data_IF_928084780957
#
_entry.id   IF_928084780957
#
_cell.length_a   1.000
_cell.length_b   1.000
_cell.length_c   1.000
_cell.angle_alpha   90.00
_cell.angle_beta   90.00
_cell.angle_gamma   90.00
#
_symmetry.space_group_name_H-M   'P 1'
#
loop_
_entity.id
_entity.type
_entity.pdbx_description
1 polymer ?
#
# COMPACT_ATOMS: atom_id res chain seq x y z
N UNK A 1 10.97 3.05 0.63
CA UNK A 1 10.52 4.24 0.64
C UNK A 1 10.96 4.85 2.09
N UNK A 2 10.67 6.10 2.54
CA UNK A 2 11.16 6.83 3.63
C UNK A 2 10.10 7.36 3.73
N UNK A 3 9.21 7.10 5.14
CA UNK A 3 8.22 7.96 5.59
C UNK A 3 7.81 8.74 6.53
N UNK A 4 7.64 10.13 6.78
CA UNK A 4 7.73 11.49 7.72
C UNK A 4 6.61 10.41 8.66
N UNK A 5 6.77 10.99 9.72
CA UNK A 5 6.00 10.93 11.13
C UNK A 5 4.42 11.18 10.96
N UNK A 6 3.75 12.31 9.91
CA UNK A 6 2.84 12.17 9.60
C UNK A 6 2.11 11.42 8.52
N UNK A 7 2.94 10.60 7.89
CA UNK A 7 2.48 9.82 6.82
C UNK A 7 2.07 8.42 7.07
N UNK A 8 2.22 8.29 8.29
CA UNK A 8 2.03 6.59 9.10
C UNK A 8 0.72 6.53 8.53
N UNK A 9 -0.72 7.57 9.04
CA UNK A 9 -1.87 7.46 9.00
C UNK A 9 -2.19 7.55 7.05
N UNK A 10 -1.97 8.14 6.46
CA UNK A 10 -2.17 8.55 5.02
C UNK A 10 -1.40 6.82 4.06
N UNK A 11 -0.60 6.32 4.84
CA UNK A 11 0.10 5.05 4.18
C UNK A 11 -0.90 3.96 4.52
N UNK A 12 -1.46 3.94 5.95
CA UNK A 12 -2.16 2.95 6.38
C UNK A 12 -3.53 2.81 5.42
N UNK A 13 -4.27 4.00 5.64
CA UNK A 13 -5.36 4.24 5.06
C UNK A 13 -5.15 3.98 3.10
N UNK A 14 -4.05 4.74 3.23
CA UNK A 14 -3.72 3.81 1.29
C UNK A 14 -3.48 2.22 1.24
N UNK A 15 -3.10 2.01 1.89
CA UNK A 15 -2.73 0.13 1.85
C UNK A 15 -4.35 -0.60 1.93
N UNK A 16 -5.02 -0.10 2.89
CA UNK A 16 -6.42 -0.69 3.39
C UNK A 16 -7.53 -0.37 2.10
N UNK A 17 -7.25 1.07 1.37
CA UNK A 17 -8.26 1.64 0.19
C UNK A 17 -7.60 0.08 -0.93
N UNK A 18 -6.93 0.21 -0.87
CA UNK A 18 -5.50 -1.01 -2.10
C UNK A 18 -6.40 -2.33 -2.23
N UNK A 19 -6.21 -2.47 -0.29
CA UNK A 19 -7.04 -4.68 -0.50
C UNK A 19 -8.64 -4.05 -0.78
N UNK A 20 -9.20 -3.35 -0.04
CA UNK A 20 -10.70 -3.38 -0.29
C UNK A 20 -11.19 -3.04 -2.26
N UNK A 21 -10.48 -2.26 -2.92
CA UNK A 21 -11.01 -1.52 -4.59
C UNK A 21 -9.70 -2.15 -5.42
N UNK A 22 -8.81 -3.01 -4.89
CA UNK A 22 -7.90 -3.53 -6.12
C UNK A 22 -7.81 -5.15 -5.33
N UNK A 23 -8.94 -5.84 -6.64
CA UNK A 23 -8.31 -7.58 -6.60
C UNK A 23 -7.18 -7.73 -6.62
N UNK A 24 -6.03 -7.25 -7.46
CA UNK A 24 -5.09 -7.44 -7.66
C UNK A 24 -3.41 -7.19 -6.94
N UNK A 25 -4.44 -5.91 -5.61
CA UNK A 25 -3.21 -6.08 -5.06
C UNK A 25 -2.35 -6.77 -4.24
N UNK A 26 -1.45 -7.17 -3.83
CA UNK A 26 -0.25 -6.09 -4.37
C UNK A 26 0.29 -6.97 -5.45
N UNK A 27 0.44 -6.19 -6.35
CA UNK A 27 1.05 -6.38 -7.93
C UNK A 27 2.01 -8.04 -7.43
N UNK A 28 2.50 -8.32 -7.16
CA UNK A 28 3.96 -8.80 -6.58
C UNK A 28 3.21 -10.35 -6.36
N UNK A 29 1.85 -10.02 -5.97
CA UNK A 29 0.98 -11.29 -5.53
C UNK A 29 -0.36 -11.92 -6.97
N UNK A 30 -0.11 -11.30 -8.20
CA UNK A 30 -1.16 -12.00 -9.17
C UNK A 30 -0.24 -13.25 -9.49
N UNK A 31 -0.97 -14.17 -9.63
CA UNK A 31 -0.46 -15.23 -10.57
C UNK A 31 -1.37 -15.35 -11.74
N UNK A 32 -0.53 -15.81 -12.45
CA UNK A 32 -1.81 -16.01 -13.97
C UNK A 32 -2.49 -17.36 -13.76
N UNK A 33 -3.84 -17.25 -13.74
CA UNK A 33 -4.22 -18.44 -13.50
C UNK A 33 -4.38 -18.77 -14.49
N UNK A 34 -4.81 -20.86 -14.59
CA UNK A 34 -5.01 -21.43 -15.64
C UNK A 34 -5.88 -21.03 -17.08
N UNK A 35 -6.81 -20.26 -16.77
CA UNK A 35 -7.58 -19.39 -17.43
C UNK A 35 -7.35 -18.31 -18.45
N UNK A 36 -6.00 -17.94 -17.87
CA UNK A 36 -5.48 -16.42 -18.39
C UNK A 36 -6.04 -15.24 -17.49
N UNK A 37 -6.74 -15.59 -16.63
CA UNK A 37 -6.91 -14.42 -15.81
C UNK A 37 -6.62 -14.17 -14.67
N UNK A 38 -6.08 -13.06 -14.89
CA UNK A 38 -5.33 -12.61 -13.29
C UNK A 38 -5.49 -12.84 -12.37
N UNK A 39 -4.92 -13.52 -11.59
CA UNK A 39 -6.12 -14.00 -9.94
C UNK A 39 -4.94 -13.83 -9.03
N UNK A 40 -5.67 -13.56 -7.69
CA UNK A 40 -4.96 -13.13 -6.51
C UNK A 40 -4.41 -14.87 -6.08
N UNK A 41 -2.85 -14.85 -6.04
CA UNK A 41 -2.41 -16.11 -5.38
C UNK A 41 -2.66 -16.17 -4.27
N UNK A 42 -2.05 -16.68 -3.07
CA UNK A 42 -2.00 -17.35 -1.75
C UNK A 42 -1.25 -16.39 -1.20
N UNK A 43 -0.31 -15.56 -1.61
CA UNK A 43 0.55 -14.60 -1.76
C UNK A 43 0.02 -13.27 -1.06
N UNK A 44 -1.43 -12.83 -2.05
CA UNK A 44 -2.27 -12.01 -1.30
C UNK A 44 -3.03 -11.74 -0.04
N UNK A 45 -3.30 -13.20 0.34
CA UNK A 45 -3.92 -13.45 1.48
C UNK A 45 -2.51 -12.93 2.72
N UNK A 46 -1.73 -13.70 2.78
CA UNK A 46 -0.52 -13.58 3.39
C UNK A 46 -0.05 -11.96 3.72
N UNK A 47 0.00 -11.47 2.44
CA UNK A 47 0.16 -9.87 2.33
C UNK A 47 -1.03 -9.27 3.50
N UNK A 48 -2.32 -9.27 2.97
CA UNK A 48 -3.17 -8.77 4.04
C UNK A 48 -2.77 -9.21 5.58
N UNK A 49 -2.58 -10.34 5.60
CA UNK A 49 -2.59 -11.44 7.26
C UNK A 49 -1.55 -10.53 7.90
N UNK A 50 -0.04 -10.08 7.22
CA UNK A 50 1.12 -9.40 7.46
C UNK A 50 0.41 -8.24 7.63
N UNK A 51 -0.33 -7.42 6.99
CA UNK A 51 -0.75 -5.89 7.04
C UNK A 51 -1.12 -5.83 8.37
N UNK A 52 -2.33 -6.77 8.75
CA UNK A 52 -3.35 -6.58 9.78
C UNK A 52 -2.12 -6.77 11.47
N UNK A 53 -1.16 -7.64 11.24
CA UNK A 53 -0.43 -7.45 12.11
C UNK A 53 1.06 -6.84 12.50
N UNK A 54 0.95 -5.64 11.50
CA UNK A 54 2.20 -4.87 11.30
C UNK A 54 1.27 -3.53 11.76
N UNK A 55 2.38 -3.29 13.20
CA UNK A 55 2.36 -2.38 14.31
C UNK A 55 2.30 -1.31 13.91
N UNK A 56 2.12 -0.16 14.07
CA UNK A 56 1.47 1.50 13.51
C UNK A 56 3.07 2.18 13.57
N UNK A 57 3.96 1.21 13.81
CA UNK A 57 5.60 2.01 14.10
C UNK A 57 6.12 1.87 12.31
N UNK A 58 6.41 2.81 12.29
CA UNK A 58 7.06 3.49 11.15
C UNK A 58 7.57 2.41 10.35
N UNK A 59 8.84 1.60 11.22
CA UNK A 59 9.44 0.74 10.69
C UNK A 59 9.51 -0.34 10.14
N UNK A 60 8.26 -0.75 10.77
CA UNK A 60 7.22 -2.40 10.19
C UNK A 60 6.80 -2.00 9.34
N UNK A 61 6.07 -0.96 8.87
CA UNK A 61 4.86 -0.10 7.58
C UNK A 61 6.15 -0.24 6.28
N UNK A 62 7.29 0.64 6.74
CA UNK A 62 8.41 0.88 5.72
C UNK A 62 8.90 -0.54 5.34
N UNK A 63 9.33 -1.37 6.28
CA UNK A 63 9.59 -2.91 6.04
C UNK A 63 8.43 -3.98 5.10
N UNK A 64 7.14 -3.42 5.85
CA UNK A 64 6.17 -4.22 5.02
C UNK A 64 5.82 -3.32 3.45
N UNK A 65 5.89 -2.39 3.34
CA UNK A 65 6.39 -1.49 2.10
C UNK A 65 6.99 -2.52 1.14
N UNK A 66 8.40 -2.37 2.03
CA UNK A 66 9.38 -2.87 0.90
C UNK A 66 8.94 -4.45 0.35
N UNK A 67 8.73 -5.22 1.32
CA UNK A 67 8.29 -6.81 1.20
C UNK A 67 7.67 -6.73 0.13
N UNK A 68 6.31 -6.04 0.21
CA UNK A 68 5.01 -6.42 -0.37
C UNK A 68 4.96 -5.36 -1.65
N UNK A 69 4.84 -4.57 -2.09
CA UNK A 69 4.90 -3.33 -2.80
C UNK A 69 5.93 -3.37 -3.63
N UNK A 70 5.46 -3.43 -5.14
CA UNK A 70 6.27 -3.34 -6.04
C UNK A 70 6.96 -1.58 -6.71
N UNK A 71 7.86 -1.67 -7.30
CA UNK A 71 8.50 -0.12 -7.43
C UNK A 71 7.77 0.93 -7.69
N UNK A 72 6.47 0.32 -8.65
CA UNK A 72 5.19 1.04 -9.14
C UNK A 72 3.96 1.48 -8.26
N UNK A 73 3.84 0.35 -7.37
CA UNK A 73 3.30 0.71 -5.96
C UNK A 73 3.54 1.40 -5.10
N UNK A 74 4.92 1.83 -4.89
CA UNK A 74 5.72 2.59 -3.96
C UNK A 74 5.41 3.96 -4.47
N UNK A 75 5.65 4.06 -5.71
CA UNK A 75 5.61 5.09 -6.34
C UNK A 75 4.46 5.97 -6.27
N UNK A 76 3.13 4.91 -6.71
CA UNK A 76 2.02 5.45 -6.69
C UNK A 76 1.56 5.67 -4.88
N UNK A 77 1.60 4.89 -4.00
CA UNK A 77 2.02 5.29 -2.75
C UNK A 77 2.33 6.52 -2.10
N UNK A 78 3.88 6.99 -2.55
CA UNK A 78 4.58 8.09 -2.32
C UNK A 78 3.42 9.32 -3.05
N UNK A 79 2.92 9.27 -4.37
CA UNK A 79 2.11 10.20 -4.97
C UNK A 79 0.65 10.64 -4.03
N UNK A 80 0.51 9.57 -3.13
CA UNK A 80 -0.84 9.60 -2.77
C UNK A 80 -0.61 10.66 -1.28
N UNK A 81 0.40 9.94 -0.46
CA UNK A 81 0.91 10.50 0.63
C UNK A 81 0.98 12.50 0.22
N UNK A 82 2.29 12.58 -1.15
CA UNK A 82 2.10 14.14 -0.74
C UNK A 82 1.38 14.45 -1.57
N UNK A 83 0.17 14.01 -2.27
CA UNK A 83 -1.36 14.73 -2.60
C UNK A 83 -1.81 15.02 -1.02
N UNK A 84 -1.76 13.98 -0.42
CA UNK A 84 -2.32 14.23 1.32
C UNK A 84 -2.11 15.56 1.71
N UNK A 85 -0.64 15.67 1.73
CA UNK A 85 -0.05 16.89 2.53
C UNK A 85 -0.03 18.10 1.46
N UNK A 86 -0.03 18.41 0.42
CA UNK A 86 -1.10 19.44 -0.56
C UNK A 86 -2.53 19.46 0.31
N UNK A 87 -3.28 18.59 -0.06
CA UNK A 87 -4.88 18.87 0.61
C UNK A 87 -4.68 19.81 1.88
N UNK A 88 -3.67 19.40 3.15
CA UNK A 88 -4.24 19.70 4.62
C UNK A 88 -3.52 21.25 4.68
N UNK A 89 -3.14 21.40 2.99
CA UNK A 89 -2.76 23.29 3.51
C UNK A 89 -3.54 23.65 2.52
N UNK A 90 -4.71 24.54 3.59
CA UNK A 90 -6.31 25.00 2.80
C UNK A 90 -5.45 26.34 2.74
N UNK A 91 -5.61 27.25 1.55
CA UNK A 91 -5.27 28.03 1.10
C UNK A 91 -6.49 28.53 1.48
N UNK A 92 -6.47 29.23 2.99
CA UNK A 92 -7.36 30.42 2.99
C UNK A 92 -7.64 31.57 1.39
N UNK A 93 -8.49 31.81 0.52
CA UNK A 93 -8.53 33.04 -0.08
C UNK A 93 -10.15 33.13 0.32
#
# INVERSE_FOLDING_TARGET
MKLSKGDKGVVGWWVDRQFANNPLFPEKCIAEKEDGKPGVSKKHVKAYKEWCKTSSKRSQIEEWIDKWLSKSERKALKQAVEKKEKEETPTQS
#
